data_IF_203593633397
#
_entry.id   IF_203593633397
#
_cell.length_a   1.000
_cell.length_b   1.000
_cell.length_c   1.000
_cell.angle_alpha   90.00
_cell.angle_beta   90.00
_cell.angle_gamma   90.00
#
_symmetry.space_group_name_H-M   'P 1'
#
loop_
_entity.id
_entity.type
_entity.pdbx_description
1 polymer ?
#
# COMPACT_ATOMS: atom_id res chain seq x y z
N UNK A 1 -0.02 -17.87 10.68
CA UNK A 1 -0.79 -16.83 9.46
C UNK A 1 -0.43 -17.54 8.99
N UNK A 2 -0.66 -17.94 7.97
CA UNK A 2 -0.33 -18.20 5.93
C UNK A 2 0.50 -17.12 5.85
N UNK A 3 1.22 -16.57 5.18
CA UNK A 3 2.06 -15.27 4.53
C UNK A 3 1.44 -15.37 3.28
N UNK A 4 0.56 -14.58 2.91
CA UNK A 4 0.49 -14.60 1.02
C UNK A 4 1.48 -13.97 0.73
N UNK A 5 2.08 -15.39 -0.39
CA UNK A 5 3.14 -14.80 -1.38
C UNK A 5 2.90 -13.49 -2.29
N UNK A 6 4.02 -13.09 -2.39
CA UNK A 6 4.53 -11.66 -2.72
C UNK A 6 3.73 -11.75 -4.20
N UNK A 7 3.05 -10.30 -5.29
CA UNK A 7 2.91 -10.43 -6.32
C UNK A 7 3.98 -10.52 -7.36
N UNK A 8 4.14 -12.37 -7.90
CA UNK A 8 5.13 -12.38 -8.77
C UNK A 8 5.82 -10.99 -9.90
N UNK A 9 5.14 -10.15 -9.98
CA UNK A 9 5.67 -8.71 -10.73
C UNK A 9 6.56 -8.07 -10.02
N UNK A 10 6.68 -8.32 -8.53
CA UNK A 10 7.75 -7.98 -7.59
C UNK A 10 9.19 -8.32 -7.76
N UNK A 11 10.28 -7.40 -8.21
CA UNK A 11 11.43 -8.27 -8.64
C UNK A 11 12.20 -7.81 -6.71
N UNK A 12 12.06 -8.68 -5.47
CA UNK A 12 12.33 -8.54 -4.50
C UNK A 12 14.02 -8.56 -3.90
N UNK A 13 14.95 -8.87 -4.74
CA UNK A 13 16.17 -8.62 -4.52
C UNK A 13 16.62 -7.32 -5.25
N UNK A 14 15.69 -6.51 -6.38
CA UNK A 14 16.18 -4.90 -6.66
C UNK A 14 15.25 -4.50 -5.63
N UNK A 15 14.35 -4.60 -5.23
CA UNK A 15 13.75 -3.69 -4.16
C UNK A 15 14.85 -3.73 -3.02
N UNK A 16 15.12 -4.43 -2.50
CA UNK A 16 15.92 -4.50 -1.36
C UNK A 16 17.46 -4.05 -1.18
N UNK A 17 18.10 -4.26 -2.76
CA UNK A 17 19.38 -3.31 -2.99
C UNK A 17 19.05 -1.79 -3.21
N UNK A 18 17.99 -1.33 -3.82
CA UNK A 18 17.30 0.21 -4.21
C UNK A 18 17.56 0.47 -2.67
N UNK A 19 16.23 -0.27 -1.71
CA UNK A 19 16.27 0.17 -0.35
C UNK A 19 17.39 0.81 -0.09
N UNK A 20 18.53 -0.21 -0.03
CA UNK A 20 19.76 -0.19 0.92
C UNK A 20 20.77 1.24 0.26
N UNK A 21 20.54 0.62 -1.16
CA UNK A 21 21.45 1.77 -1.91
C UNK A 21 21.01 3.41 -1.52
N UNK A 22 19.87 3.40 -1.74
CA UNK A 22 19.21 4.79 -2.13
C UNK A 22 18.30 5.19 -1.13
N UNK A 23 17.43 4.43 -0.31
CA UNK A 23 16.55 4.66 1.27
C UNK A 23 15.15 4.73 0.37
N UNK A 24 15.08 3.96 -0.94
CA UNK A 24 13.61 4.07 -1.55
C UNK A 24 13.75 2.88 -2.60
N UNK A 25 12.71 2.83 -3.34
CA UNK A 25 12.58 1.80 -4.53
C UNK A 25 11.41 2.34 -5.16
N UNK A 26 11.50 1.89 -6.68
CA UNK A 26 10.17 1.98 -7.60
C UNK A 26 9.93 0.89 -7.71
N UNK A 27 8.41 0.01 -7.59
CA UNK A 27 8.32 -0.88 -8.68
C UNK A 27 7.33 -0.73 -9.38
N UNK A 28 7.59 -0.66 -10.79
CA UNK A 28 7.03 -0.59 -12.09
C UNK A 28 5.78 -1.55 -12.13
N UNK A 29 4.45 -1.63 -12.71
CA UNK A 29 3.71 -2.27 -12.24
C UNK A 29 3.16 -3.62 -11.43
N UNK A 30 3.48 -2.12 -10.26
CA UNK A 30 3.15 -3.04 -8.58
C UNK A 30 2.35 -4.35 -8.78
N UNK A 31 0.90 -4.10 -9.77
CA UNK A 31 0.28 -5.21 -9.56
C UNK A 31 -0.60 -5.51 -11.02
N UNK A 32 -1.05 -6.63 -11.35
CA UNK A 32 -2.30 -7.16 -12.69
C UNK A 32 -2.88 -5.90 -12.86
N UNK A 33 -3.01 -5.72 -14.10
CA UNK A 33 -3.89 -4.77 -14.75
C UNK A 33 -5.75 -4.99 -13.93
N UNK A 34 -5.80 -6.19 -14.35
CA UNK A 34 -6.81 -6.68 -13.33
C UNK A 34 -7.27 -6.14 -11.93
N UNK A 35 -6.35 -6.23 -10.84
CA UNK A 35 -6.36 -6.03 -9.48
C UNK A 35 -6.75 -4.54 -9.42
N UNK A 36 -5.79 -3.82 -10.73
CA UNK A 36 -5.65 -2.15 -10.27
C UNK A 36 -7.27 -1.84 -11.06
N UNK A 37 -7.88 -2.20 -11.31
CA UNK A 37 -8.97 -2.50 -12.35
C UNK A 37 -10.34 -2.15 -10.92
N UNK A 38 -10.28 -3.74 -10.04
CA UNK A 38 -10.83 -3.82 -9.37
C UNK A 38 -10.48 -3.09 -8.03
N UNK A 39 -9.58 -2.41 -7.75
CA UNK A 39 -9.21 -1.30 -6.65
C UNK A 39 -9.76 0.08 -6.87
N UNK A 40 -10.04 0.57 -8.23
CA UNK A 40 -10.60 1.68 -9.03
C UNK A 40 -12.02 1.13 -8.87
N UNK A 41 -12.84 0.66 -8.78
CA UNK A 41 -13.91 0.09 -9.03
C UNK A 41 -14.44 0.65 -7.51
N UNK A 42 -13.60 -0.13 -6.96
CA UNK A 42 -14.24 -0.25 -5.41
C UNK A 42 -14.11 1.21 -4.84
N UNK A 43 -13.11 1.83 -5.22
CA UNK A 43 -12.70 2.98 -4.64
C UNK A 43 -13.90 4.23 -5.45
N UNK A 44 -14.36 3.82 -6.33
CA UNK A 44 -15.43 4.72 -7.04
C UNK A 44 -16.64 4.53 -6.84
N UNK A 45 -17.03 2.85 -6.06
CA UNK A 45 -18.59 2.84 -5.27
C UNK A 45 -18.21 3.26 -4.03
N UNK A 46 -17.15 3.56 -3.31
CA UNK A 46 -17.09 4.07 -1.90
C UNK A 46 -17.23 5.88 -2.03
N UNK A 47 -17.20 6.12 -3.69
CA UNK A 47 -16.32 7.46 -3.17
C UNK A 47 -17.10 9.04 -2.46
N UNK A 48 -18.47 8.62 -2.42
CA UNK A 48 -19.03 9.16 -1.37
C UNK A 48 -18.64 9.36 0.29
N UNK A 49 -18.19 8.64 0.61
CA UNK A 49 -17.40 7.95 2.10
C UNK A 49 -16.26 8.58 2.02
N UNK A 50 -15.48 8.85 0.89
CA UNK A 50 -14.33 9.79 1.06
C UNK A 50 -14.29 11.43 1.76
N UNK A 51 -13.70 11.65 2.81
CA UNK A 51 -13.33 12.74 3.87
C UNK A 51 -12.38 13.53 3.54
N UNK A 52 -12.03 14.99 3.83
CA UNK A 52 -10.86 15.96 3.86
C UNK A 52 -9.81 15.14 4.47
N UNK A 53 -8.41 15.10 3.90
CA UNK A 53 -7.75 14.51 5.03
C UNK A 53 -7.11 15.58 5.75
N UNK A 54 -7.09 14.88 7.19
CA UNK A 54 -6.39 16.06 8.07
C UNK A 54 -5.04 15.93 8.23
N UNK A 55 -4.42 16.88 8.42
CA UNK A 55 -3.30 16.91 8.93
C UNK A 55 -3.13 16.39 10.93
N UNK A 56 -2.38 16.62 11.53
CA UNK A 56 -1.93 16.33 13.11
C UNK A 56 -3.06 17.50 13.30
N UNK A 57 -2.93 18.70 13.38
CA UNK A 57 -3.97 19.46 13.81
C UNK A 57 -5.52 20.31 13.58
N UNK A 58 -5.81 18.85 12.63
CA UNK A 58 -7.25 18.79 11.90
C UNK A 58 -6.94 19.50 9.92
N UNK A 59 -8.07 19.41 9.34
CA UNK A 59 -8.03 19.58 8.21
C UNK A 59 -7.35 20.97 7.74
N UNK A 60 -6.36 21.00 7.18
CA UNK A 60 -5.91 22.45 6.55
C UNK A 60 -5.50 22.29 4.99
N UNK A 61 -6.48 23.01 4.50
CA UNK A 61 -6.99 22.63 2.65
C UNK A 61 -5.48 23.26 2.18
N UNK A 62 -4.57 24.68 2.61
CA UNK A 62 -3.49 25.07 1.76
C UNK A 62 -2.32 23.96 2.52
N UNK A 63 -2.29 23.26 3.06
CA UNK A 63 -1.22 22.00 3.03
C UNK A 63 -1.33 20.78 2.28
N UNK A 64 -3.23 20.18 2.43
CA UNK A 64 -3.27 19.18 2.07
C UNK A 64 -4.54 19.33 1.78
N UNK A 65 -5.32 18.58 0.65
CA UNK A 65 -6.41 18.73 -0.26
C UNK A 65 -6.90 18.06 -0.75
N UNK A 66 -6.53 16.55 -0.32
CA UNK A 66 -7.39 15.09 -0.93
C UNK A 66 -7.98 14.84 -0.51
N UNK A 67 -9.50 13.94 -0.96
CA UNK A 67 -10.50 13.21 0.51
C UNK A 67 -9.59 11.78 0.50
N UNK A 68 -10.00 11.08 1.34
CA UNK A 68 -9.11 9.85 1.84
C UNK A 68 -10.23 9.39 2.67
N UNK A 69 -10.10 7.79 2.66
CA UNK A 69 -11.17 6.54 3.16
C UNK A 69 -10.05 5.74 3.60
N UNK A 70 -10.04 5.57 4.89
CA UNK A 70 -9.04 4.47 5.65
C UNK A 70 -9.87 3.29 5.14
N UNK A 71 -8.75 2.41 4.66
CA UNK A 71 -8.75 0.67 3.98
C UNK A 71 -9.10 -0.27 5.48
N UNK A 72 -10.13 -0.94 5.32
CA UNK A 72 -10.60 -1.84 6.38
C UNK A 72 -11.37 -2.82 6.03
N UNK A 73 -12.01 -3.64 6.38
CA UNK A 73 -12.79 -4.90 6.28
C UNK A 73 -13.87 -4.74 5.27
N UNK A 74 -14.28 -3.54 5.22
CA UNK A 74 -15.52 -3.30 4.07
C UNK A 74 -15.11 -3.15 2.86
N UNK A 75 -14.02 -3.02 2.73
CA UNK A 75 -12.92 -2.48 1.56
C UNK A 75 -12.22 -3.46 1.18
N UNK A 76 -12.73 -5.32 0.94
CA UNK A 76 -12.15 -6.31 0.47
C UNK A 76 -11.14 -6.47 -0.77
N UNK A 77 -11.18 -5.41 -1.40
CA UNK A 77 -10.09 -5.23 -2.56
C UNK A 77 -8.86 -4.60 -2.45
N UNK A 78 -9.19 -3.30 -1.48
CA UNK A 78 -8.50 -2.60 -0.98
C UNK A 78 -7.39 -3.60 -0.29
N UNK A 79 -7.97 -3.93 0.63
CA UNK A 79 -7.53 -5.08 2.31
C UNK A 79 -6.26 -5.76 1.51
N UNK A 80 -6.42 -6.34 0.11
CA UNK A 80 -5.38 -7.22 -0.61
C UNK A 80 -3.79 -6.29 -0.36
N UNK A 81 -3.96 -5.63 -0.93
CA UNK A 81 -2.99 -4.44 -0.93
C UNK A 81 -2.62 -4.47 0.66
N UNK A 82 -2.95 -4.28 1.65
CA UNK A 82 -2.50 -4.21 2.73
C UNK A 82 -1.90 -5.93 3.56
N UNK A 83 -2.44 -6.81 3.13
CA UNK A 83 -2.10 -8.11 3.33
C UNK A 83 -0.32 -8.23 2.36
N UNK A 84 -0.51 -7.72 1.43
CA UNK A 84 0.52 -8.01 0.61
C UNK A 84 1.90 -7.16 1.34
N UNK A 85 1.08 -5.73 1.65
CA UNK A 85 2.20 -5.09 2.46
C UNK A 85 2.79 -5.80 3.33
N UNK A 86 1.66 -6.23 4.61
CA UNK A 86 2.33 -6.70 5.30
C UNK A 86 2.99 -8.30 5.29
N UNK A 87 3.03 -8.71 4.16
CA UNK A 87 4.04 -9.78 4.03
C UNK A 87 5.35 -9.39 3.39
N UNK A 88 5.46 -8.50 2.80
CA UNK A 88 6.34 -7.77 2.73
C UNK A 88 7.43 -6.89 3.51
N UNK A 89 6.72 -6.75 4.65
CA UNK A 89 7.48 -6.31 5.84
C UNK A 89 7.81 -7.25 6.37
N UNK A 90 7.62 -8.35 6.48
CA UNK A 90 8.45 -9.82 6.44
C UNK A 90 9.80 -10.10 6.25
N UNK A 91 9.86 -9.33 4.45
CA UNK A 91 10.97 -9.62 4.27
C UNK A 91 11.92 -8.93 4.40
N UNK A 92 11.67 -7.25 4.35
CA UNK A 92 12.59 -6.14 4.99
C UNK A 92 12.79 -6.46 6.19
N UNK A 93 11.63 -7.22 7.41
CA UNK A 93 12.57 -7.35 8.91
C UNK A 93 13.30 -8.48 8.62
N UNK A 94 13.35 -9.26 7.18
CA UNK A 94 14.76 -10.19 7.57
C UNK A 94 16.13 -9.83 6.81
N UNK A 95 15.93 -8.62 5.97
CA UNK A 95 16.95 -8.12 5.20
C UNK A 95 17.60 -7.15 6.46
N UNK A 96 16.77 -6.61 6.92
CA UNK A 96 17.23 -4.92 7.39
C UNK A 96 16.86 -4.82 8.75
N UNK A 97 16.50 -6.09 9.61
CA UNK A 97 16.24 -6.19 11.54
C UNK A 97 15.48 -4.72 11.27
N UNK A 98 14.29 -4.49 10.76
CA UNK A 98 13.30 -3.46 11.23
C UNK A 98 12.64 -3.16 12.70
N UNK A 99 11.85 -5.03 12.49
CA UNK A 99 11.01 -4.85 13.43
C UNK A 99 9.51 -3.99 13.88
N UNK A 100 9.56 -4.29 12.25
CA UNK A 100 8.18 -3.90 11.49
C UNK A 100 6.80 -5.02 11.77
N UNK A 101 6.03 -4.87 12.60
CA UNK A 101 4.80 -5.47 12.95
C UNK A 101 3.93 -5.22 12.14
#
# INVERSE_FOLDING_TARGET
MHSQPLPDCWNLDQILDDLNAHGFAIVNQAYSPEYHTQVAKECSHHFDEFREAGIQNGVVSTIRSDHILWINESLPVAEQHVETLTSFCQHLNQAFFLGIK
#
